data_IF_555690661677
#
_entry.id   IF_555690661677
#
_cell.length_a   1.000
_cell.length_b   1.000
_cell.length_c   1.000
_cell.angle_alpha   90.00
_cell.angle_beta   90.00
_cell.angle_gamma   90.00
#
_symmetry.space_group_name_H-M   'P 1'
#
loop_
_entity.id
_entity.type
_entity.pdbx_description
1 polymer ?
#
# COMPACT_ATOMS: atom_id res chain seq x y z
N UNK A 1 5.04 16.79 15.62
CA UNK A 1 5.92 15.32 14.62
C UNK A 1 5.20 15.48 13.23
N UNK A 2 5.98 15.52 12.52
CA UNK A 2 4.49 15.49 10.92
C UNK A 2 5.28 13.86 10.08
N UNK A 3 4.25 13.56 9.84
CA UNK A 3 4.09 12.52 9.10
C UNK A 3 4.24 12.42 7.57
N UNK A 4 3.59 13.58 7.13
CA UNK A 4 3.37 14.12 5.54
C UNK A 4 2.90 15.69 5.19
N UNK A 5 2.66 15.24 4.12
CA UNK A 5 1.91 17.15 3.26
C UNK A 5 0.87 16.60 2.49
N UNK A 6 0.62 17.74 2.51
CA UNK A 6 -0.22 17.78 0.96
C UNK A 6 0.05 18.45 0.27
N UNK A 7 0.32 17.63 -1.33
CA UNK A 7 0.78 18.18 -2.61
C UNK A 7 -0.40 18.80 -3.16
N UNK A 8 -0.57 20.10 -3.38
CA UNK A 8 -1.41 20.80 -3.73
C UNK A 8 -1.69 20.82 -5.30
N UNK A 9 -0.64 20.65 -5.73
CA UNK A 9 -0.81 20.48 -7.60
C UNK A 9 -1.21 19.17 -7.63
N UNK A 10 -0.60 18.03 -7.11
CA UNK A 10 -1.69 16.83 -7.65
C UNK A 10 -2.83 17.00 -7.15
N UNK A 11 -3.04 17.15 -6.10
CA UNK A 11 -4.39 17.18 -5.22
C UNK A 11 -4.13 15.66 -4.34
N UNK A 12 -2.94 15.66 -3.60
CA UNK A 12 -2.66 14.04 -3.23
C UNK A 12 -2.23 14.66 -1.75
N UNK A 13 -2.45 13.42 -0.55
CA UNK A 13 -1.59 13.80 0.67
C UNK A 13 -0.37 12.92 0.54
N UNK A 14 0.97 13.24 0.80
CA UNK A 14 2.47 12.43 0.64
C UNK A 14 2.55 12.36 2.48
N UNK A 15 2.19 10.55 2.66
CA UNK A 15 2.98 10.10 3.97
C UNK A 15 4.78 9.75 3.35
N UNK A 16 5.11 10.40 4.62
CA UNK A 16 6.91 10.65 4.22
C UNK A 16 7.26 9.21 4.96
N UNK A 17 6.54 8.89 6.32
CA UNK A 17 6.71 7.94 7.41
C UNK A 17 5.82 6.98 7.37
N UNK A 18 5.91 5.66 7.46
CA UNK A 18 5.33 5.10 7.59
C UNK A 18 4.68 4.21 8.82
N UNK A 19 5.25 4.72 9.93
CA UNK A 19 4.99 4.43 11.20
C UNK A 19 3.88 5.62 11.78
N UNK A 20 2.75 5.92 11.41
CA UNK A 20 1.96 7.02 11.40
C UNK A 20 1.34 6.21 12.87
N UNK A 21 0.91 7.17 13.77
CA UNK A 21 0.48 7.13 15.46
C UNK A 21 -0.65 5.86 15.14
N UNK A 22 -1.84 5.93 13.80
CA UNK A 22 -3.01 5.13 13.49
C UNK A 22 -2.92 5.12 12.06
N UNK A 23 -2.97 3.77 11.58
CA UNK A 23 -3.60 3.81 9.70
C UNK A 23 -4.41 4.53 9.48
N UNK A 24 -3.42 5.93 8.13
CA UNK A 24 -4.28 6.91 7.64
C UNK A 24 -4.54 5.86 6.50
N UNK A 25 -5.94 5.97 6.22
CA UNK A 25 -6.59 5.65 4.90
C UNK A 25 -7.04 6.26 3.98
N UNK A 26 -7.28 5.50 2.68
CA UNK A 26 -8.36 6.25 1.59
C UNK A 26 -9.15 5.36 1.52
N UNK A 27 -10.02 6.29 0.58
CA UNK A 27 -11.48 5.25 -0.13
C UNK A 27 -10.66 4.98 -1.34
N UNK A 28 -11.29 3.75 -2.12
CA UNK A 28 -10.88 3.33 -3.48
C UNK A 28 -12.16 3.46 -4.36
N UNK A 29 -12.46 3.74 -5.41
CA UNK A 29 -13.55 3.28 -6.39
C UNK A 29 -14.98 3.91 -6.73
N UNK A 30 -15.90 3.91 -6.15
CA UNK A 30 -17.68 4.15 -6.35
C UNK A 30 -18.37 3.17 -5.55
N UNK A 31 -19.73 3.66 -5.47
CA UNK A 31 -20.91 3.58 -4.93
C UNK A 31 -21.05 1.88 -5.24
N UNK A 32 -20.65 1.13 -6.23
CA UNK A 32 -20.86 -0.20 -6.46
C UNK A 32 -19.54 -0.97 -6.13
N UNK A 33 -18.18 -0.53 -6.28
CA UNK A 33 -17.11 -1.13 -5.47
C UNK A 33 -16.38 0.15 -4.50
N UNK A 34 -16.62 -0.46 -3.64
CA UNK A 34 -15.81 0.15 -2.56
C UNK A 34 -14.50 -0.89 -1.87
N UNK A 35 -13.30 0.06 -1.95
CA UNK A 35 -12.32 -0.13 -0.64
C UNK A 35 -11.87 1.00 0.24
N UNK A 36 -11.18 0.30 0.98
CA UNK A 36 -10.30 1.25 2.09
C UNK A 36 -9.29 0.38 1.97
N UNK A 37 -8.40 1.34 2.05
CA UNK A 37 -6.92 0.89 2.02
C UNK A 37 -5.93 2.19 2.99
N UNK A 38 -5.00 1.72 3.78
CA UNK A 38 -4.46 2.09 5.02
C UNK A 38 -2.62 2.72 4.07
N UNK A 39 -1.94 3.54 4.91
CA UNK A 39 -0.58 3.79 4.10
C UNK A 39 0.45 2.60 4.08
N UNK A 40 -0.11 1.76 4.85
CA UNK A 40 0.40 0.64 5.10
C UNK A 40 -0.12 -1.09 4.11
N UNK A 41 -0.80 -0.54 3.34
CA UNK A 41 -1.85 -1.94 2.55
C UNK A 41 -3.06 -2.13 3.33
N UNK A 42 -3.31 -2.16 4.66
CA UNK A 42 -4.28 -2.60 5.39
C UNK A 42 -5.64 -2.12 4.77
N UNK A 43 -6.64 -3.15 4.93
CA UNK A 43 -7.95 -3.03 4.79
C UNK A 43 -8.91 -4.01 4.06
N UNK A 44 -10.24 -3.43 3.61
CA UNK A 44 -10.60 -4.74 2.67
C UNK A 44 -11.50 -3.70 1.61
N UNK A 45 -11.96 -4.74 1.11
CA UNK A 45 -13.25 -4.12 -0.44
C UNK A 45 -14.57 -4.76 -0.28
N UNK A 46 -15.38 -4.23 -0.80
CA UNK A 46 -16.61 -4.86 -1.43
C UNK A 46 -17.77 -4.46 -2.40
N UNK A 47 -18.52 -4.99 -2.70
CA UNK A 47 -19.20 -4.90 -3.11
C UNK A 47 -20.57 -4.33 -3.20
N UNK A 48 -21.44 -2.98 -3.31
CA UNK A 48 -22.51 -2.54 -2.87
C UNK A 48 -22.76 -2.09 -1.60
N UNK A 49 -22.24 -3.43 -0.69
CA UNK A 49 -22.40 -2.76 0.92
C UNK A 49 -21.43 -3.64 1.65
N UNK A 50 -20.51 -2.23 2.81
CA UNK A 50 -19.64 -2.94 3.11
C UNK A 50 -20.06 -4.02 4.14
N UNK A 51 -21.00 -4.17 4.80
CA UNK A 51 -21.62 -5.25 5.94
C UNK A 51 -21.85 -6.57 4.67
N UNK A 52 -22.49 -6.58 3.92
CA UNK A 52 -23.21 -7.74 3.52
C UNK A 52 -22.25 -8.16 2.55
N UNK A 53 -21.63 -7.33 1.79
CA UNK A 53 -21.04 -7.44 0.37
C UNK A 53 -19.30 -7.67 0.66
N UNK A 54 -18.75 -8.05 1.42
CA UNK A 54 -17.59 -7.73 1.76
C UNK A 54 -16.62 -8.68 0.67
N UNK A 55 -15.15 -8.88 0.28
CA UNK A 55 -15.05 -9.80 -0.45
C UNK A 55 -13.23 -9.97 0.66
N UNK A 56 -12.97 -8.78 0.86
CA UNK A 56 -11.59 -9.21 1.50
C UNK A 56 -12.09 -8.99 3.22
N UNK A 57 -11.41 -9.72 4.34
CA UNK A 57 -11.67 -9.60 5.88
C UNK A 57 -10.84 -8.02 6.28
N UNK A 58 -11.18 -7.08 7.68
CA UNK A 58 -10.47 -6.81 8.22
C UNK A 58 -10.68 -7.23 9.70
N UNK A 59 -9.85 -7.44 10.44
CA UNK A 59 -9.88 -7.00 12.21
C UNK A 59 -9.98 -5.16 12.85
N UNK A 60 -11.81 -5.65 12.74
CA UNK A 60 -10.92 -3.65 13.27
C UNK A 60 -10.81 -4.06 15.23
N UNK A 61 -10.10 -2.96 15.47
CA UNK A 61 -9.72 -2.44 16.89
C UNK A 61 -8.90 -3.51 17.02
N UNK A 62 -7.67 -3.75 16.27
CA UNK A 62 -6.75 -4.46 16.47
C UNK A 62 -5.51 -3.45 16.94
N UNK A 63 -4.40 -3.91 17.60
CA UNK A 63 -3.14 -3.15 17.30
C UNK A 63 -2.40 -3.13 16.43
N UNK A 64 -2.96 -3.58 15.25
CA UNK A 64 -2.30 -3.49 14.07
C UNK A 64 -3.78 -3.33 12.98
N UNK A 65 -3.45 -2.94 11.72
CA UNK A 65 -4.51 -2.88 10.85
C UNK A 65 -3.68 -4.04 9.79
N UNK A 66 -4.89 -5.58 9.71
CA UNK A 66 -4.48 -6.55 9.37
C UNK A 66 -6.08 -7.17 8.51
N UNK A 67 -6.26 -7.69 8.24
CA UNK A 67 -4.93 -8.32 6.29
C UNK A 67 -5.66 -7.07 5.55
N UNK A 68 -4.58 -6.62 4.68
CA UNK A 68 -4.94 -6.02 3.31
C UNK A 68 -3.86 -6.60 1.92
N UNK A 69 -3.67 -5.71 1.00
CA UNK A 69 -3.31 -5.95 -0.22
C UNK A 69 -2.03 -5.83 0.13
N UNK A 70 -1.15 -7.05 0.30
CA UNK A 70 -0.05 -7.13 0.45
C UNK A 70 1.14 -7.92 -0.68
N UNK A 71 1.92 -7.48 -1.24
CA UNK A 71 2.91 -8.00 -2.21
C UNK A 71 3.75 -7.86 -1.80
N UNK A 72 4.75 -9.54 -1.28
CA UNK A 72 5.99 -9.63 -0.87
C UNK A 72 7.06 -9.82 -2.06
N UNK A 73 7.80 -9.03 -1.69
CA UNK A 73 9.24 -9.71 -2.47
C UNK A 73 9.93 -10.35 -1.65
N UNK A 74 11.09 -11.12 -2.47
CA UNK A 74 11.71 -12.24 -1.90
C UNK A 74 13.06 -12.29 -2.66
N UNK A 75 14.36 -11.79 -2.27
CA UNK A 75 15.40 -12.10 -3.08
C UNK A 75 15.65 -13.51 -2.71
N UNK A 76 15.85 -13.91 -3.90
CA UNK A 76 16.15 -16.09 -3.96
C UNK A 76 17.37 -16.11 -3.59
N UNK A 77 18.52 -15.26 -3.76
CA UNK A 77 19.87 -15.76 -3.76
C UNK A 77 20.21 -15.16 -2.30
N UNK A 78 19.96 -13.89 -1.63
CA UNK A 78 20.23 -14.17 -0.28
C UNK A 78 19.28 -14.39 0.68
N UNK A 79 18.18 -14.80 0.61
CA UNK A 79 16.78 -15.69 1.01
C UNK A 79 16.41 -14.44 1.92
N UNK A 80 16.22 -13.63 1.80
CA UNK A 80 15.39 -12.16 2.69
C UNK A 80 14.48 -11.86 2.07
N UNK A 81 13.58 -11.64 2.57
CA UNK A 81 12.23 -10.76 2.18
C UNK A 81 11.57 -9.46 2.92
N UNK A 82 11.16 -8.65 1.78
CA UNK A 82 10.03 -7.90 2.40
C UNK A 82 8.58 -7.75 1.87
N UNK A 83 7.63 -6.25 2.51
CA UNK A 83 6.57 -6.57 1.73
C UNK A 83 6.70 -5.03 1.01
N UNK A 84 5.70 -4.59 -0.76
CA UNK A 84 5.82 -3.82 -1.40
C UNK A 84 5.67 -2.47 -0.10
N UNK A 85 4.91 -2.58 0.71
CA UNK A 85 4.30 -1.69 2.07
C UNK A 85 5.16 -2.34 3.03
N UNK A 86 5.50 -1.14 3.76
CA UNK A 86 6.53 -1.20 5.16
C UNK A 86 5.87 -2.12 6.25
N UNK A 87 4.22 -2.45 6.18
CA UNK A 87 3.98 -3.41 7.08
C UNK A 87 3.60 -4.29 5.31
N UNK A 88 3.29 -5.58 6.17
CA UNK A 88 3.11 -6.40 7.35
C UNK A 88 4.62 -6.73 7.87
N UNK A 89 5.86 -7.09 7.01
CA UNK A 89 7.22 -7.46 7.24
C UNK A 89 7.84 -6.00 8.24
N UNK A 90 7.49 -5.68 8.21
CA UNK A 90 8.24 -3.81 9.09
C UNK A 90 9.38 -4.17 9.31
N UNK A 91 10.29 -4.36 8.14
CA UNK A 91 11.74 -3.86 7.92
C UNK A 91 12.00 -2.70 8.64
N UNK A 92 13.46 -2.65 9.30
CA UNK A 92 13.69 -1.59 9.59
C UNK A 92 13.53 -0.04 8.90
N UNK A 93 13.74 0.89 9.40
CA UNK A 93 13.00 2.19 8.53
C UNK A 93 14.49 3.32 8.50
N UNK A 94 15.30 2.46 9.32
CA UNK A 94 17.12 2.82 8.57
C UNK A 94 17.53 2.74 7.65
N UNK A 95 17.05 1.68 6.92
CA UNK A 95 17.23 1.08 5.89
C UNK A 95 16.33 0.93 4.84
N UNK A 96 15.02 0.49 4.78
CA UNK A 96 13.53 0.40 4.58
C UNK A 96 12.96 2.41 4.10
N UNK A 97 12.83 2.36 3.02
CA UNK A 97 12.60 4.20 2.84
C UNK A 97 10.84 3.60 2.05
N UNK A 98 10.12 4.32 2.30
CA UNK A 98 8.87 4.28 1.45
C UNK A 98 8.06 5.58 1.87
N UNK A 99 7.46 5.94 1.30
CA UNK A 99 6.38 6.88 0.31
C UNK A 99 5.00 6.39 -0.14
N UNK A 100 3.98 7.18 0.51
CA UNK A 100 2.43 6.72 0.58
C UNK A 100 1.76 7.76 -0.26
N UNK A 101 1.09 7.88 -1.25
CA UNK A 101 0.57 8.78 -1.86
C UNK A 101 -0.69 8.15 -1.84
N UNK A 102 -2.08 9.44 -0.82
CA UNK A 102 -3.35 8.83 -1.25
C UNK A 102 -3.69 10.53 -1.88
N UNK A 103 -4.37 9.97 -3.58
CA UNK A 103 -4.64 10.89 -4.50
C UNK A 103 -6.57 10.75 -3.93
N UNK A 104 -7.09 11.20 -5.27
CA UNK A 104 -8.41 10.99 -5.45
C UNK A 104 -8.61 9.28 -5.66
N UNK A 105 -9.31 8.83 -5.03
CA UNK A 105 -10.01 7.15 -5.84
C UNK A 105 -8.85 6.74 -5.86
N UNK A 106 -7.28 6.03 -5.60
CA UNK A 106 -6.11 5.78 -5.58
C UNK A 106 -5.15 6.16 -4.71
N UNK A 107 -4.38 4.95 -4.32
CA UNK A 107 -2.95 5.19 -3.05
C UNK A 107 -1.91 4.51 -4.36
N UNK A 108 -0.91 5.10 -4.08
CA UNK A 108 0.78 4.96 -4.62
C UNK A 108 1.22 4.68 -3.15
N UNK A 109 1.77 3.36 -3.29
CA UNK A 109 2.46 3.37 -2.52
C UNK A 109 3.77 2.75 -3.24
N UNK A 110 5.34 3.83 -2.59
CA UNK A 110 6.71 3.35 -3.26
C UNK A 110 7.27 3.03 -2.35
N UNK A 111 8.55 2.12 -2.51
CA UNK A 111 9.06 1.61 -1.20
C UNK A 111 10.89 1.71 -2.01
N UNK A 112 11.72 1.49 -1.52
CA UNK A 112 12.95 1.13 -1.59
C UNK A 112 13.61 0.33 -0.40
N UNK A 113 14.38 -0.70 -0.61
CA UNK A 113 14.72 -1.90 0.04
C UNK A 113 15.65 -2.66 -0.49
N UNK A 114 17.05 -2.78 -0.20
CA UNK A 114 17.87 -3.62 -0.55
C UNK A 114 18.12 -3.59 -2.48
N UNK A 115 18.17 -2.03 -2.63
CA UNK A 115 18.48 -1.44 -4.23
C UNK A 115 17.21 -2.21 -5.04
N UNK A 116 15.96 -2.35 -4.59
CA UNK A 116 15.03 -2.85 -5.18
C UNK A 116 13.42 -2.05 -4.76
N UNK A 117 13.53 -0.60 -6.19
CA UNK A 117 12.61 0.42 -5.85
C UNK A 117 11.03 -1.05 -5.90
N UNK A 118 9.91 -0.65 -5.37
CA UNK A 118 8.46 -1.52 -5.62
C UNK A 118 7.58 -0.22 -5.54
N UNK A 119 7.10 -0.22 -6.42
CA UNK A 119 6.03 1.10 -6.51
C UNK A 119 4.74 0.44 -6.89
N UNK A 120 3.24 0.27 -6.05
CA UNK A 120 2.09 -0.68 -6.42
C UNK A 120 1.14 0.96 -6.39
N UNK A 121 0.38 0.91 -7.13
CA UNK A 121 -1.07 1.74 -7.73
C UNK A 121 -2.33 1.05 -7.60
N UNK A 122 -2.85 1.07 -6.29
CA UNK A 122 -3.75 0.24 -5.69
C UNK A 122 -5.21 1.57 -6.37
N UNK A 123 -6.13 0.86 -7.13
CA UNK A 123 -7.60 1.66 -7.49
C UNK A 123 -8.43 0.96 -7.84
N UNK A 124 -9.63 1.31 -8.17
CA UNK A 124 -10.63 0.55 -8.84
C UNK A 124 -11.07 1.25 -10.37
N UNK A 125 -11.13 0.79 -11.20
CA UNK A 125 -11.16 1.32 -12.56
C UNK A 125 -12.88 2.07 -12.43
N UNK A 126 -13.05 3.53 -12.63
CA UNK A 126 -14.42 3.61 -13.22
C UNK A 126 -15.46 2.91 -13.92
N UNK A 127 -16.69 2.59 -13.22
CA UNK A 127 -17.47 1.81 -13.54
C UNK A 127 -17.04 0.29 -13.50
N UNK A 128 -15.96 -0.19 -12.56
CA UNK A 128 -15.87 -1.60 -13.04
C UNK A 128 -16.07 -1.95 -11.31
N UNK A 129 -16.12 -3.12 -10.81
CA UNK A 129 -16.20 -3.81 -10.01
C UNK A 129 -14.92 -5.02 -9.53
N UNK A 130 -14.09 -4.25 -9.65
CA UNK A 130 -12.75 -5.26 -9.46
C UNK A 130 -12.00 -3.71 -9.14
N UNK A 131 -11.00 -4.43 -8.01
CA UNK A 131 -9.57 -3.31 -7.75
C UNK A 131 -8.39 -4.02 -8.68
N UNK A 132 -7.63 -2.88 -9.05
CA UNK A 132 -6.16 -3.09 -9.65
C UNK A 132 -5.26 -2.82 -8.78
N UNK A 133 -4.50 -3.42 -8.95
CA UNK A 133 -3.12 -3.37 -8.10
C UNK A 133 -2.15 -3.81 -9.45
N UNK A 134 -1.47 -2.21 -9.61
CA UNK A 134 -0.62 -2.11 -10.85
C UNK A 134 0.86 -2.28 -9.83
N UNK A 135 1.47 -3.13 -9.87
CA UNK A 135 2.94 -3.09 -9.12
C UNK A 135 4.41 -2.97 -10.51
N UNK A 136 4.61 -2.32 -10.02
CA UNK A 136 6.13 -2.14 -10.69
C UNK A 136 7.78 -2.19 -10.00
N UNK A 137 8.62 -3.06 -10.34
CA UNK A 137 9.65 -3.58 -9.85
C UNK A 137 10.70 -3.04 -10.66
N UNK A 138 11.32 -2.70 -10.02
CA UNK A 138 12.94 -1.83 -10.19
C UNK A 138 14.15 -2.61 -9.99
N UNK A 139 15.02 -3.08 -10.51
CA UNK A 139 16.34 -3.49 -9.82
C UNK A 139 17.47 -2.37 -10.27
N UNK A 140 17.71 -1.75 -9.26
CA UNK A 140 18.37 -0.19 -8.92
C UNK A 140 20.17 -0.99 -8.70
N UNK A 141 19.95 -2.44 -8.22
CA UNK A 141 21.63 -2.82 -8.36
C UNK A 141 22.48 -3.00 -9.23
N UNK A 142 23.61 -2.69 -9.60
CA UNK A 142 24.74 -3.44 -10.87
C UNK A 142 24.53 -3.99 -11.27
N UNK A 143 24.07 -5.27 -10.80
CA UNK A 143 24.12 -7.24 -11.07
C UNK A 143 22.45 -6.90 -11.00
N UNK A 144 22.51 -8.42 -11.77
CA UNK A 144 20.84 -8.83 -11.95
C UNK A 144 20.44 -9.14 -10.08
N UNK A 145 19.18 -9.19 -10.33
CA UNK A 145 18.68 -9.73 -9.02
C UNK A 145 17.46 -10.67 -9.39
N UNK A 146 17.38 -12.10 -8.60
CA UNK A 146 17.00 -13.12 -8.54
C UNK A 146 15.16 -12.43 -7.46
N UNK A 147 14.44 -12.24 -7.93
CA UNK A 147 13.40 -12.27 -7.18
C UNK A 147 12.21 -13.17 -7.18
#
# INVERSE_FOLDING_TARGET
MNYGYFDLENKEYVITRPDTPAPWVNYLGSPEYGAIISNNAAGYSFVKSGANGRISRFRFNSMMALPGRYIYLRDNDSKDYWSASWQPVGKSLDEYKTKTVHGTAYTVITSEYSKITSEVTYYVPLGKTYEVWNAKITNNDTKPRNL
#
